data_IF_953000759810
#
_entry.id   IF_953000759810
#
_cell.length_a   1.000
_cell.length_b   1.000
_cell.length_c   1.000
_cell.angle_alpha   90.00
_cell.angle_beta   90.00
_cell.angle_gamma   90.00
#
_symmetry.space_group_name_H-M   'P 1'
#
loop_
_entity.id
_entity.type
_entity.pdbx_description
1 polymer ?
#
# COMPACT_ATOMS: atom_id res chain seq x y z
N UNK A 1 8.26 -3.32 -3.86
CA UNK A 1 6.85 -4.30 -2.90
C UNK A 1 7.37 -4.15 -1.97
N UNK A 2 8.16 -4.76 -0.91
CA UNK A 2 8.73 -4.84 0.30
C UNK A 2 9.98 -3.81 0.53
N UNK A 3 9.88 -3.11 0.93
CA UNK A 3 10.90 -1.89 0.29
C UNK A 3 12.37 -2.18 1.49
N UNK A 4 13.11 -1.70 1.17
CA UNK A 4 14.33 -1.51 1.98
C UNK A 4 14.79 -1.51 3.53
N UNK A 5 14.11 -0.17 3.27
CA UNK A 5 14.18 1.00 4.08
C UNK A 5 13.91 0.54 5.54
N UNK A 6 12.59 -0.27 4.82
CA UNK A 6 11.47 -0.84 6.28
C UNK A 6 12.31 -1.63 7.10
N UNK A 7 12.79 -2.53 6.53
CA UNK A 7 13.60 -3.40 6.79
C UNK A 7 15.17 -3.27 7.39
N UNK A 8 15.40 -2.09 7.91
CA UNK A 8 16.59 -1.74 8.31
C UNK A 8 17.69 -1.84 9.26
N UNK A 9 15.92 -2.52 10.11
CA UNK A 9 16.55 -3.23 11.06
C UNK A 9 17.32 -4.56 11.33
N UNK A 10 17.56 -5.09 10.15
CA UNK A 10 18.20 -6.43 10.06
C UNK A 10 18.69 -6.39 9.01
N UNK A 11 20.38 -6.54 8.66
CA UNK A 11 20.59 -6.56 6.90
C UNK A 11 20.01 -7.82 6.32
N UNK A 12 19.68 -8.91 7.31
CA UNK A 12 19.34 -10.44 6.18
C UNK A 12 17.40 -10.07 5.77
N UNK A 13 16.84 -9.35 6.24
CA UNK A 13 15.74 -8.96 6.23
C UNK A 13 15.72 -8.06 4.87
N UNK A 14 17.20 -7.12 5.02
CA UNK A 14 16.72 -5.89 4.10
C UNK A 14 17.93 -7.10 2.90
N UNK A 15 18.12 -7.92 3.17
CA UNK A 15 18.81 -8.65 1.47
C UNK A 15 17.74 -9.27 0.99
N UNK A 16 16.55 -9.90 2.13
CA UNK A 16 15.09 -10.47 1.68
C UNK A 16 14.77 -9.66 0.74
N UNK A 17 14.55 -8.46 0.90
CA UNK A 17 13.70 -7.85 0.08
C UNK A 17 14.29 -7.33 -1.46
N UNK A 18 15.32 -7.60 -1.81
CA UNK A 18 16.11 -7.50 -3.49
C UNK A 18 15.86 -8.91 -4.08
N UNK A 19 15.03 -10.22 -3.61
CA UNK A 19 14.67 -11.36 -3.87
C UNK A 19 13.70 -10.51 -5.21
N UNK A 20 13.74 -11.36 -6.32
CA UNK A 20 12.96 -11.04 -7.25
C UNK A 20 10.95 -11.41 -7.01
N UNK A 21 11.01 -12.58 -6.50
CA UNK A 21 9.53 -12.74 -5.67
C UNK A 21 9.05 -11.15 -4.72
N UNK A 22 9.71 -10.01 -4.47
CA UNK A 22 9.67 -8.90 -4.52
C UNK A 22 9.65 -7.74 -4.87
N UNK A 23 9.99 -8.13 -6.26
CA UNK A 23 9.67 -7.13 -7.59
C UNK A 23 9.01 -7.37 -8.55
N UNK A 24 8.29 -5.95 -9.25
CA UNK A 24 7.81 -5.88 -10.17
C UNK A 24 8.72 -4.61 -11.01
N UNK A 25 8.40 -5.11 -12.42
CA UNK A 25 8.74 -3.97 -13.07
C UNK A 25 7.84 -2.43 -13.08
N UNK A 26 8.81 -1.93 -12.54
CA UNK A 26 8.60 -0.24 -12.23
C UNK A 26 9.38 0.34 -12.87
N UNK A 27 8.87 1.50 -13.60
CA UNK A 27 9.47 3.06 -13.91
C UNK A 27 10.30 3.31 -13.06
N UNK A 28 11.55 3.79 -12.83
CA UNK A 28 11.81 4.30 -12.57
C UNK A 28 11.52 6.33 -12.20
N UNK A 29 10.97 6.51 -13.02
CA UNK A 29 9.64 7.81 -12.92
C UNK A 29 8.89 7.48 -11.33
N UNK A 30 8.63 6.36 -11.69
CA UNK A 30 7.40 6.02 -10.56
C UNK A 30 7.90 5.79 -9.26
N UNK A 31 9.07 4.88 -9.52
CA UNK A 31 10.02 4.25 -8.12
C UNK A 31 10.17 5.18 -7.25
N UNK A 32 11.47 5.67 -8.31
CA UNK A 32 12.58 7.03 -7.63
C UNK A 32 11.65 8.23 -7.52
N UNK A 33 10.66 8.97 -7.39
CA UNK A 33 9.84 9.89 -7.09
C UNK A 33 9.08 9.97 -6.46
N UNK A 34 7.65 10.23 -6.74
CA UNK A 34 6.06 9.67 -5.70
C UNK A 34 6.15 8.44 -5.06
N UNK A 35 7.03 7.09 -5.60
CA UNK A 35 6.79 6.08 -4.63
C UNK A 35 7.80 5.83 -3.37
N UNK A 36 8.59 6.31 -3.95
CA UNK A 36 9.82 6.09 -2.76
C UNK A 36 9.93 7.41 -1.52
N UNK A 37 8.86 8.29 -2.03
CA UNK A 37 8.42 9.30 -0.93
C UNK A 37 7.59 8.90 -0.05
N UNK A 38 6.74 8.61 -0.45
CA UNK A 38 5.84 7.19 0.37
C UNK A 38 5.99 6.21 1.31
N UNK A 39 7.37 5.46 0.45
CA UNK A 39 7.59 4.53 1.28
C UNK A 39 8.29 5.08 2.41
N UNK A 40 9.00 6.29 2.46
CA UNK A 40 9.71 7.50 3.60
C UNK A 40 8.47 7.63 4.48
N UNK A 41 7.33 8.37 4.34
CA UNK A 41 6.03 8.87 5.13
C UNK A 41 6.12 7.13 5.66
N UNK A 42 5.54 6.54 5.07
CA UNK A 42 5.30 4.84 6.14
C UNK A 42 6.55 4.63 7.25
N UNK A 43 7.58 4.81 6.88
CA UNK A 43 8.46 4.31 7.39
C UNK A 43 8.65 5.31 8.76
N UNK A 44 8.47 6.63 8.41
CA UNK A 44 8.34 7.68 9.44
C UNK A 44 6.94 7.37 10.41
N UNK A 45 5.60 7.03 9.93
CA UNK A 45 4.64 6.56 10.64
C UNK A 45 5.07 5.73 11.12
N UNK A 46 5.52 4.78 10.95
CA UNK A 46 5.56 3.33 11.54
C UNK A 46 6.45 3.91 12.68
N UNK A 47 7.52 4.52 12.67
CA UNK A 47 8.46 4.96 13.95
C UNK A 47 8.11 5.91 14.41
N UNK A 48 7.10 6.90 14.35
CA UNK A 48 7.19 8.28 15.20
C UNK A 48 5.84 8.23 15.87
N UNK A 49 4.42 7.35 15.00
CA UNK A 49 3.35 7.42 15.43
C UNK A 49 3.09 6.07 15.68
N UNK A 50 2.86 4.83 14.68
CA UNK A 50 2.80 3.31 15.24
C UNK A 50 3.17 3.19 16.06
N UNK A 51 4.33 2.48 15.82
CA UNK A 51 5.19 2.27 17.33
C UNK A 51 5.85 2.61 18.10
N UNK A 52 5.39 3.73 18.79
CA UNK A 52 5.68 4.53 19.94
C UNK A 52 4.96 5.03 20.98
N UNK A 53 5.06 5.11 22.51
CA UNK A 53 4.49 5.95 23.27
C UNK A 53 3.40 5.00 23.85
N UNK A 54 2.11 5.48 24.18
CA UNK A 54 1.18 4.28 25.01
C UNK A 54 0.23 3.38 23.62
N UNK A 55 0.59 3.87 22.46
CA UNK A 55 0.40 3.01 21.28
C UNK A 55 1.13 1.34 21.07
N UNK A 56 2.60 1.81 21.04
CA UNK A 56 3.16 0.40 20.97
C UNK A 56 2.97 -0.78 19.88
N UNK A 57 2.15 0.00 18.88
CA UNK A 57 1.41 -0.96 18.32
C UNK A 57 2.58 -1.67 16.98
N UNK A 58 1.64 -2.49 16.23
CA UNK A 58 2.01 -3.65 15.49
C UNK A 58 1.26 -2.96 13.65
N UNK A 59 2.44 -2.32 13.11
CA UNK A 59 1.98 -2.16 11.95
C UNK A 59 2.20 -3.45 10.93
N UNK A 60 0.76 -4.01 10.14
CA UNK A 60 0.49 -4.48 9.24
C UNK A 60 0.75 -3.49 7.58
N UNK A 61 1.61 -4.44 6.78
CA UNK A 61 2.00 -3.78 5.50
C UNK A 61 1.40 -4.53 4.26
N UNK A 62 0.60 -4.44 3.44
CA UNK A 62 0.71 -5.10 2.20
C UNK A 62 0.42 -4.06 1.25
N UNK A 63 1.66 -4.76 0.09
CA UNK A 63 1.76 -4.18 -1.15
C UNK A 63 1.99 -4.96 -2.44
N UNK A 64 1.44 -4.37 -3.21
CA UNK A 64 0.90 -5.48 -4.32
C UNK A 64 0.96 -4.84 -5.31
N UNK A 65 0.18 -5.19 -6.59
CA UNK A 65 0.40 -4.52 -7.96
C UNK A 65 -1.06 -4.78 -8.41
N UNK A 66 -1.85 -4.02 -9.64
CA UNK A 66 -2.95 -4.23 -10.09
C UNK A 66 -2.62 -3.89 -11.94
N UNK A 67 -4.23 -5.02 -12.32
CA UNK A 67 -3.62 -4.69 -13.49
C UNK A 67 -5.01 -3.71 -13.86
N UNK A 68 -5.53 -2.84 -13.15
CA UNK A 68 -6.64 -1.79 -12.95
C UNK A 68 -5.56 -0.32 -12.52
N UNK A 69 -5.59 0.83 -13.42
CA UNK A 69 -4.57 1.87 -13.30
C UNK A 69 -6.04 2.85 -12.17
N UNK A 70 -5.16 4.35 -12.59
CA UNK A 70 -6.20 4.88 -11.62
C UNK A 70 -6.55 6.21 -12.42
N UNK A 71 -7.70 6.99 -12.87
CA UNK A 71 -8.05 8.21 -13.08
C UNK A 71 -8.40 8.82 -12.44
N UNK A 72 -8.69 10.56 -12.63
CA UNK A 72 -9.72 11.30 -11.26
C UNK A 72 -11.13 10.60 -11.86
N UNK A 73 -11.97 10.62 -10.74
CA UNK A 73 -12.93 9.96 -11.17
C UNK A 73 -14.14 11.87 -10.81
N UNK A 74 -15.54 11.41 -10.52
CA UNK A 74 -16.31 12.40 -10.21
C UNK A 74 -15.72 13.03 -8.99
N UNK A 75 -16.05 14.22 -8.51
CA UNK A 75 -15.84 14.85 -7.46
C UNK A 75 -14.47 14.39 -6.75
N UNK A 76 -13.39 14.20 -7.78
CA UNK A 76 -11.87 14.06 -7.58
C UNK A 76 -11.46 12.53 -6.72
N UNK A 77 -12.41 11.60 -6.61
CA UNK A 77 -12.54 10.04 -6.38
C UNK A 77 -11.52 9.60 -6.97
N UNK A 78 -10.73 9.02 -7.16
CA UNK A 78 -9.95 7.72 -8.24
C UNK A 78 -11.18 7.24 -8.36
N UNK A 79 -10.94 6.32 -9.95
CA UNK A 79 -12.00 5.41 -10.37
C UNK A 79 -11.16 4.23 -11.07
N UNK A 80 -11.56 3.41 -11.38
CA UNK A 80 -10.24 1.95 -12.12
C UNK A 80 -10.30 2.73 -13.83
N UNK A 81 -8.92 2.32 -13.85
CA UNK A 81 -8.69 2.93 -15.62
C UNK A 81 -7.99 1.76 -15.98
N UNK A 82 -8.79 0.97 -16.97
CA UNK A 82 -8.16 -0.09 -17.77
C UNK A 82 -8.31 0.57 -19.57
N UNK A 83 -7.89 1.29 -19.77
CA UNK A 83 -7.41 2.06 -20.43
C UNK A 83 -6.18 3.16 -20.59
N UNK A 84 -5.50 3.31 -19.40
CA UNK A 84 -4.29 3.81 -19.39
C UNK A 84 -3.06 2.81 -20.09
N UNK A 85 -2.27 3.39 -20.96
CA UNK A 85 -1.43 2.07 -21.54
C UNK A 85 -0.80 1.27 -20.79
N UNK A 86 -0.52 -0.11 -20.95
CA UNK A 86 0.23 -0.72 -20.21
C UNK A 86 1.66 -0.24 -20.37
N UNK A 87 2.53 0.00 -19.45
CA UNK A 87 4.08 0.27 -19.30
C UNK A 87 4.70 -0.19 -20.63
N UNK A 88 4.65 -1.31 -20.64
CA UNK A 88 5.45 -2.04 -21.46
C UNK A 88 4.29 -3.05 -22.29
N UNK A 89 4.39 -2.87 -23.36
CA UNK A 89 3.49 -3.98 -24.33
C UNK A 89 4.30 -5.15 -24.50
N UNK A 90 5.48 -5.51 -24.05
CA UNK A 90 6.20 -6.45 -24.09
C UNK A 90 5.85 -7.19 -22.87
N UNK A 91 5.96 -9.07 -22.61
CA UNK A 91 6.01 -9.37 -21.50
C UNK A 91 7.08 -10.37 -21.76
N UNK A 92 7.63 -10.69 -23.04
CA UNK A 92 9.24 -11.62 -22.99
C UNK A 92 10.46 -10.70 -22.78
N UNK A 93 10.85 -11.35 -22.19
CA UNK A 93 12.50 -10.40 -22.23
C UNK A 93 13.54 -11.58 -22.55
N UNK A 94 15.29 -10.91 -22.22
CA UNK A 94 15.87 -12.00 -22.84
C UNK A 94 16.00 -13.61 -21.85
N UNK A 95 16.23 -14.27 -22.78
CA UNK A 95 16.76 -15.71 -21.97
C UNK A 95 15.13 -16.77 -21.54
N UNK A 96 14.16 -16.13 -22.30
CA UNK A 96 13.01 -16.86 -22.30
C UNK A 96 12.43 -16.26 -20.85
N UNK A 97 12.82 -15.40 -20.19
CA UNK A 97 11.96 -14.83 -19.05
C UNK A 97 10.55 -14.17 -19.78
N UNK A 98 9.47 -14.71 -19.43
CA UNK A 98 7.87 -13.54 -18.90
C UNK A 98 7.50 -12.87 -17.88
N UNK A 99 7.51 -11.71 -17.78
CA UNK A 99 7.23 -10.72 -16.87
C UNK A 99 6.10 -9.34 -17.49
N UNK A 100 5.02 -9.43 -16.33
CA UNK A 100 3.76 -8.99 -16.86
C UNK A 100 4.49 -7.38 -15.91
N UNK A 101 4.32 -6.24 -16.63
CA UNK A 101 4.29 -5.12 -16.09
C UNK A 101 3.17 -4.73 -15.38
N UNK A 102 2.68 -4.37 -14.34
CA UNK A 102 1.77 -4.36 -14.13
C UNK A 102 1.53 -2.63 -14.27
N UNK A 103 -0.12 -2.38 -14.44
CA UNK A 103 -0.89 -0.74 -14.63
C UNK A 103 -0.59 0.02 -13.14
N UNK A 104 0.00 -0.42 -12.15
CA UNK A 104 -0.32 0.09 -11.39
C UNK A 104 0.11 -0.14 -10.13
N UNK A 105 0.91 -0.14 -8.46
CA UNK A 105 1.31 -0.54 -7.70
C UNK A 105 0.65 0.16 -6.55
N UNK A 106 0.26 -0.50 -5.37
CA UNK A 106 -0.54 -0.38 -4.02
C UNK A 106 0.37 -1.16 -3.01
N UNK A 107 0.16 0.04 -1.62
CA UNK A 107 0.19 -0.55 -0.81
C UNK A 107 -0.94 0.22 0.27
N UNK A 108 -1.38 -0.79 1.44
CA UNK A 108 -1.94 -0.64 2.10
C UNK A 108 -1.47 -1.46 3.89
N UNK A 109 -1.71 -0.06 4.87
CA UNK A 109 -1.46 -0.58 5.83
C UNK A 109 -2.48 0.13 7.28
N UNK A 110 -2.39 -1.01 8.41
CA UNK A 110 -2.75 -1.59 9.57
C UNK A 110 -1.98 -1.16 10.72
N UNK A 111 -1.84 0.00 11.24
CA UNK A 111 -1.27 -0.13 12.90
C UNK A 111 -2.48 -0.37 13.48
N UNK A 112 -1.91 -1.46 14.88
CA UNK A 112 -3.15 -2.13 15.53
C UNK A 112 -2.46 -2.01 16.53
N UNK A 113 -3.07 -1.54 17.77
CA UNK A 113 -2.83 -1.14 19.23
C UNK A 113 -3.97 -2.20 19.85
N UNK A 114 -3.18 -2.10 21.61
CA UNK A 114 -4.37 -2.11 22.69
C UNK A 114 -4.36 -1.06 23.52
N UNK A 115 -5.45 -0.61 23.80
CA UNK A 115 -5.51 0.82 24.41
C UNK A 115 -6.14 0.37 25.95
N UNK A 116 -5.44 0.79 26.81
CA UNK A 116 -6.11 0.40 28.48
C UNK A 116 -7.56 1.05 28.63
N UNK A 117 -8.67 0.30 28.73
CA UNK A 117 -10.22 0.78 28.90
C UNK A 117 -10.43 -0.06 29.54
N UNK A 118 -11.70 0.82 30.74
CA UNK A 118 -12.15 0.42 31.66
C UNK A 118 -13.69 0.70 31.33
N UNK A 119 -14.59 -1.38 31.29
CA UNK A 119 -15.79 -1.45 30.90
C UNK A 119 -15.77 -2.02 32.30
N UNK A 120 -17.17 -1.30 33.39
CA UNK A 120 -18.05 -1.85 34.20
C UNK A 120 -17.62 -2.04 35.73
N UNK A 121 -16.01 -1.51 35.49
CA UNK A 121 -14.94 -1.09 36.50
C UNK A 121 -13.94 -2.52 36.43
N UNK A 122 -14.21 -3.05 35.09
CA UNK A 122 -12.89 -4.04 35.14
C UNK A 122 -11.67 -3.18 34.29
N UNK A 123 -10.70 -3.23 33.84
CA UNK A 123 -9.48 -3.04 33.08
C UNK A 123 -9.50 -4.17 32.02
N UNK A 124 -10.32 -3.79 30.34
CA UNK A 124 -10.15 -4.46 29.55
C UNK A 124 -9.55 -3.81 28.10
N UNK A 125 -8.52 -4.18 27.54
CA UNK A 125 -8.05 -3.34 26.94
C UNK A 125 -8.50 -3.54 25.19
N UNK A 126 -9.31 -2.42 24.78
CA UNK A 126 -9.84 -2.40 23.73
C UNK A 126 -8.50 -2.42 22.55
N UNK A 127 -8.95 -2.89 21.69
CA UNK A 127 -7.93 -3.01 20.10
C UNK A 127 -8.89 -2.05 19.60
N UNK A 128 -7.92 -1.31 18.93
CA UNK A 128 -7.34 -0.11 18.62
C UNK A 128 -6.87 -0.19 16.96
N UNK A 129 -7.61 0.69 15.58
CA UNK A 129 -6.25 0.18 14.45
C UNK A 129 -6.74 1.37 14.08
N UNK A 130 -5.29 2.28 13.10
CA UNK A 130 -5.59 3.09 12.27
C UNK A 130 -5.06 2.53 11.29
N UNK A 131 -5.44 3.03 10.16
CA UNK A 131 -5.32 2.60 8.72
C UNK A 131 -5.06 4.02 7.59
N UNK A 132 -4.40 3.03 6.21
CA UNK A 132 -4.19 3.98 5.35
C UNK A 132 -3.97 3.24 4.33
N UNK A 133 -4.48 3.95 2.80
CA UNK A 133 -3.71 2.99 1.65
C UNK A 133 -3.12 4.14 0.47
N UNK A 134 -2.54 3.64 -0.30
CA UNK A 134 -2.02 4.06 -1.67
C UNK A 134 -2.23 3.36 -2.71
N UNK A 135 -2.54 4.13 -3.92
CA UNK A 135 -2.18 3.37 -5.43
C UNK A 135 -1.79 4.63 -5.98
N UNK A 136 -0.49 4.13 -7.40
CA UNK A 136 -0.14 4.45 -8.27
C UNK A 136 -0.18 4.21 -8.99
N UNK A 137 -0.19 4.78 -10.42
CA UNK A 137 -0.26 4.16 -11.85
C UNK A 137 1.69 4.11 -12.11
N UNK A 138 2.12 3.15 -12.57
CA UNK A 138 3.18 2.73 -13.21
C UNK A 138 3.56 3.38 -14.45
N UNK A 139 4.06 4.54 -14.91
CA UNK A 139 4.17 5.05 -16.02
C UNK A 139 5.19 6.22 -15.79
N UNK A 140 5.73 6.32 -17.22
CA UNK A 140 6.77 6.87 -17.61
C UNK A 140 6.32 8.30 -17.20
N UNK A 141 5.41 8.95 -18.11
CA UNK A 141 5.01 10.09 -17.81
C UNK A 141 4.52 10.51 -16.39
N UNK A 142 5.59 11.88 -15.58
CA UNK A 142 4.60 11.86 -14.31
C UNK A 142 3.74 12.55 -14.21
N UNK A 143 2.87 13.22 -15.22
CA UNK A 143 1.43 13.37 -15.27
C UNK A 143 0.42 12.37 -14.92
N UNK A 144 0.80 11.40 -15.44
CA UNK A 144 0.18 10.04 -15.38
C UNK A 144 0.15 9.26 -14.00
N UNK A 145 1.22 9.34 -13.40
CA UNK A 145 1.26 8.25 -12.37
C UNK A 145 0.05 8.23 -11.07
N UNK A 146 -0.61 9.61 -11.34
CA UNK A 146 -2.31 9.99 -10.49
C UNK A 146 -1.91 9.10 -8.91
N UNK A 147 -0.52 9.34 -8.48
CA UNK A 147 -0.64 8.42 -6.74
C UNK A 147 -1.49 9.26 -5.69
N UNK A 148 -2.42 8.55 -5.13
CA UNK A 148 -3.40 8.49 -4.44
C UNK A 148 -3.57 7.96 -3.64
N UNK A 149 -3.53 9.02 -2.45
CA UNK A 149 -4.04 8.03 -1.02
C UNK A 149 -5.37 8.42 -0.26
N UNK A 150 -5.46 7.38 -0.15
CA UNK A 150 -7.38 6.91 0.45
C UNK A 150 -7.73 6.13 1.46
N UNK A 151 -8.46 5.75 2.10
CA UNK A 151 -9.29 4.54 2.73
C UNK A 151 -8.70 3.38 2.21
N UNK A 152 -8.68 2.18 2.74
CA UNK A 152 -8.30 1.26 2.82
C UNK A 152 -9.44 0.47 1.76
N UNK A 153 -10.88 0.31 2.50
CA UNK A 153 -11.87 0.40 1.73
C UNK A 153 -12.53 0.86 0.39
N UNK A 154 -11.54 2.26 0.42
CA UNK A 154 -11.68 2.70 -1.42
C UNK A 154 -10.18 2.10 -1.91
N UNK A 155 -9.54 1.89 -1.57
CA UNK A 155 -8.55 1.01 -2.35
C UNK A 155 -8.72 -0.56 -2.41
N UNK A 156 -9.52 -1.02 -1.94
CA UNK A 156 -10.17 -2.75 -1.77
C UNK A 156 -11.63 -2.48 -3.16
N UNK A 157 -12.32 -1.68 -3.04
CA UNK A 157 -13.22 -1.61 -4.03
C UNK A 157 -11.85 -0.80 -5.66
N UNK A 158 -11.21 -0.68 -6.00
CA UNK A 158 -10.21 -0.14 -6.84
C UNK A 158 -9.62 -1.53 -7.17
N UNK A 159 -9.33 -2.26 -6.65
CA UNK A 159 -8.72 -3.81 -6.51
C UNK A 159 -9.39 -4.74 -7.30
N UNK A 160 -11.17 -4.51 -6.67
CA UNK A 160 -11.56 -5.77 -6.99
C UNK A 160 -12.67 -5.66 -8.47
N UNK A 161 -12.15 -6.75 -9.01
CA UNK A 161 -12.98 -7.16 -10.42
C UNK A 161 -14.47 -6.82 -10.30
N UNK A 162 -14.87 -6.53 -11.87
CA UNK A 162 -16.32 -6.18 -11.85
C UNK A 162 -16.90 -7.59 -11.63
N UNK A 163 -17.97 -7.87 -11.27
CA UNK A 163 -18.44 -9.37 -11.03
C UNK A 163 -17.71 -9.90 -10.24
N UNK A 164 -16.69 -9.75 -9.38
CA UNK A 164 -15.75 -10.64 -8.81
C UNK A 164 -16.32 -10.40 -7.05
N UNK A 165 -15.73 -11.22 -6.34
CA UNK A 165 -16.29 -11.07 -4.84
C UNK A 165 -15.13 -9.91 -4.35
N UNK A 166 -15.44 -9.16 -3.43
CA UNK A 166 -14.61 -7.83 -3.22
C UNK A 166 -13.34 -8.28 -2.68
N UNK A 167 -12.67 -8.01 -2.64
CA UNK A 167 -11.13 -7.80 -1.73
C UNK A 167 -11.33 -7.36 -0.45
N UNK A 168 -10.89 -8.00 0.36
CA UNK A 168 -10.72 -7.48 2.02
C UNK A 168 -9.35 -7.89 2.45
N UNK A 169 -8.29 -6.63 2.40
CA UNK A 169 -7.10 -6.68 2.69
C UNK A 169 -6.95 -7.02 4.44
N UNK A 170 -7.80 -6.32 5.09
CA UNK A 170 -7.23 -6.98 6.80
C UNK A 170 -8.51 -8.06 7.17
N UNK A 171 -8.77 -9.04 6.72
CA UNK A 171 -9.95 -9.86 7.28
C UNK A 171 -9.85 -10.10 8.81
N UNK A 172 -8.86 -9.83 9.00
CA UNK A 172 -8.34 -10.77 10.45
C UNK A 172 -8.92 -9.41 11.57
N UNK A 173 -9.12 -8.61 10.88
CA UNK A 173 -9.73 -7.27 11.68
C UNK A 173 -10.21 -6.02 11.16
N UNK A 174 -11.42 -6.12 11.20
CA UNK A 174 -12.34 -4.92 10.68
C UNK A 174 -12.28 -3.30 11.03
N UNK A 175 -11.50 -3.00 12.39
CA UNK A 175 -11.38 -2.01 12.54
C UNK A 175 -9.88 -1.11 11.41
N UNK A 176 -9.60 -1.53 10.95
CA UNK A 176 -8.59 -1.80 9.50
C UNK A 176 -9.50 -1.06 8.58
N UNK A 177 -10.68 -0.88 8.16
CA UNK A 177 -11.51 -0.59 7.51
C UNK A 177 -12.62 0.58 7.87
N UNK A 178 -12.83 0.73 9.18
CA UNK A 178 -13.01 1.75 10.04
C UNK A 178 -12.53 3.37 9.50
N UNK A 179 -11.51 3.88 9.26
CA UNK A 179 -10.85 4.71 9.45
C UNK A 179 -9.61 5.09 8.28
N UNK A 180 -9.05 6.44 8.46
CA UNK A 180 -8.27 6.60 7.28
C UNK A 180 -7.14 7.23 7.96
N UNK A 181 -6.15 7.61 8.13
CA UNK A 181 -4.78 8.63 8.69
C UNK A 181 -4.41 9.11 7.19
N UNK A 182 -3.61 10.03 7.11
CA UNK A 182 -3.08 10.67 6.18
C UNK A 182 -1.43 10.75 7.03
N UNK A 183 -0.90 10.12 6.20
CA UNK A 183 0.95 9.85 6.25
C UNK A 183 1.09 10.97 6.98
N UNK A 184 2.14 11.16 7.55
CA UNK A 184 2.84 12.26 8.06
C UNK A 184 3.76 12.91 6.43
N UNK A 185 4.46 13.53 6.56
CA UNK A 185 5.01 14.34 5.12
C UNK A 185 6.52 14.32 5.25
#
# INVERSE_FOLDING_TARGET
MNPSGINSFDIDFMKATFTLTNAAPQFETSNSGPWQTFEGRISKYARSTCGVGSRSGTLYLLTGTSNFGLRPGPGGKPVQDTTIPLPYTRTAFPRGVTLVTPRAVWTAGCCVWKEPGKILGSWWPSKKAESFAIMSNNQDNPGLLHQTEMRVTDLEALLTQPGSPGVNLFPGDGNCRKNNVILPP
#
